data_IF_115725991508
#
_entry.id   IF_115725991508
#
_cell.length_a   1.000
_cell.length_b   1.000
_cell.length_c   1.000
_cell.angle_alpha   90.00
_cell.angle_beta   90.00
_cell.angle_gamma   90.00
#
_symmetry.space_group_name_H-M   'P 1'
#
loop_
_entity.id
_entity.type
_entity.pdbx_description
1 polymer ?
#
# COMPACT_ATOMS: atom_id res chain seq x y z
N UNK A 1 18.49 -5.55 -3.19
CA UNK A 1 17.04 -6.07 -2.49
C UNK A 1 17.39 -7.23 -2.32
N UNK A 2 17.42 -7.80 -1.21
CA UNK A 2 17.43 -9.12 -0.44
C UNK A 2 17.22 -10.46 -1.27
N UNK A 3 15.72 -10.75 -2.11
CA UNK A 3 15.22 -11.66 -2.61
C UNK A 3 14.80 -11.44 -4.06
N UNK A 4 15.68 -10.83 -4.52
CA UNK A 4 15.26 -10.54 -5.96
C UNK A 4 16.58 -11.58 -6.37
N UNK A 5 15.52 -12.37 -7.61
CA UNK A 5 16.74 -13.39 -8.29
C UNK A 5 16.81 -12.66 -9.80
N UNK A 6 15.86 -12.18 -10.49
CA UNK A 6 16.26 -11.18 -11.53
C UNK A 6 17.02 -9.70 -11.71
N UNK A 7 16.31 -9.64 -11.09
CA UNK A 7 16.75 -7.82 -10.68
C UNK A 7 17.65 -7.53 -9.55
N UNK A 8 18.77 -7.69 -10.25
CA UNK A 8 19.54 -7.05 -9.23
C UNK A 8 20.03 -5.87 -8.89
N UNK A 9 19.49 -5.37 -8.21
CA UNK A 9 20.16 -3.70 -7.50
C UNK A 9 21.63 -3.17 -7.31
N UNK A 10 22.10 -1.94 -7.85
CA UNK A 10 23.54 -1.94 -8.48
C UNK A 10 24.07 -0.83 -7.03
N UNK A 11 23.09 -0.96 -5.90
CA UNK A 11 24.03 -0.28 -4.77
C UNK A 11 23.53 -0.62 -3.97
N UNK A 12 24.09 -0.65 -2.63
CA UNK A 12 23.34 -0.91 -1.28
C UNK A 12 23.38 0.51 -0.48
N UNK A 13 24.28 1.51 -0.82
CA UNK A 13 23.68 3.14 -0.03
C UNK A 13 23.60 3.77 -1.39
N UNK A 14 22.67 4.76 -1.16
CA UNK A 14 22.27 5.80 -2.05
C UNK A 14 20.91 7.02 -1.65
N UNK A 15 21.05 7.80 -2.45
CA UNK A 15 19.73 8.79 -2.54
C UNK A 15 18.85 8.25 -3.04
N UNK A 16 17.67 7.70 -1.93
CA UNK A 16 16.05 7.02 -3.05
C UNK A 16 15.27 8.87 -3.44
N UNK A 17 15.25 8.99 -4.49
CA UNK A 17 14.49 10.09 -5.39
C UNK A 17 12.93 9.69 -5.30
N UNK A 18 11.90 10.50 -4.44
CA UNK A 18 10.72 9.79 -4.70
C UNK A 18 10.27 11.11 -6.07
N UNK A 19 8.21 11.07 -6.39
CA UNK A 19 8.03 11.60 -7.77
C UNK A 19 7.81 13.07 -7.13
N UNK A 20 7.77 13.76 -6.30
CA UNK A 20 8.61 14.92 -5.87
C UNK A 20 9.73 15.76 -6.09
N UNK A 21 10.62 14.76 -6.15
CA UNK A 21 12.39 14.83 -6.34
C UNK A 21 12.48 15.40 -4.58
N UNK A 22 11.74 14.64 -3.75
CA UNK A 22 12.46 14.21 -2.39
C UNK A 22 13.56 13.59 -2.18
N UNK A 23 14.53 13.18 -1.69
CA UNK A 23 15.28 12.57 -1.36
C UNK A 23 15.21 12.21 0.23
N UNK A 24 15.90 10.55 0.13
CA UNK A 24 16.35 10.47 1.30
C UNK A 24 17.16 9.60 1.69
N UNK A 25 18.61 9.03 2.53
CA UNK A 25 19.60 8.38 2.43
C UNK A 25 18.79 6.80 2.64
N UNK A 26 19.51 5.83 1.64
CA UNK A 26 18.93 4.55 1.75
C UNK A 26 19.94 3.53 1.51
N UNK A 27 19.82 2.65 2.55
CA UNK A 27 20.63 1.82 2.97
C UNK A 27 20.23 0.15 2.80
N UNK A 28 20.67 -0.85 1.93
CA UNK A 28 20.70 -2.46 1.55
C UNK A 28 21.69 -3.32 2.09
N UNK A 29 21.22 -3.88 3.66
CA UNK A 29 21.84 -4.58 4.40
C UNK A 29 22.97 -5.55 3.56
N UNK A 30 23.81 -5.89 3.26
CA UNK A 30 25.19 -6.55 2.14
C UNK A 30 24.72 -7.65 2.82
N UNK A 31 24.69 -8.00 4.23
CA UNK A 31 24.53 -9.44 4.35
C UNK A 31 23.19 -10.30 3.58
N UNK A 32 22.13 -9.05 2.93
CA UNK A 32 21.19 -9.80 2.57
C UNK A 32 19.98 -10.72 3.32
N UNK A 33 20.19 -10.48 4.83
CA UNK A 33 19.35 -10.74 5.56
C UNK A 33 19.25 -9.91 6.83
N UNK A 34 17.85 -9.62 7.40
CA UNK A 34 18.06 -9.14 8.55
C UNK A 34 17.89 -9.95 9.97
N UNK A 35 18.36 -11.12 9.76
CA UNK A 35 18.30 -12.23 10.98
C UNK A 35 19.19 -12.98 11.18
N UNK A 36 20.41 -12.01 10.89
CA UNK A 36 21.98 -12.59 10.62
C UNK A 36 21.92 -13.11 12.11
N UNK A 37 22.99 -14.38 12.37
CA UNK A 37 23.81 -15.08 13.26
C UNK A 37 25.05 -14.30 13.88
N UNK A 38 25.44 -12.98 13.49
CA UNK A 38 27.07 -12.63 14.05
C UNK A 38 27.91 -13.45 13.60
N UNK A 39 27.39 -14.78 12.15
CA UNK A 39 28.89 -15.56 12.15
C UNK A 39 30.03 -14.56 10.95
N UNK A 40 31.30 -15.15 11.12
CA UNK A 40 32.00 -14.99 10.49
C UNK A 40 31.75 -14.96 9.11
N UNK A 41 30.59 -15.94 8.72
CA UNK A 41 30.76 -16.06 6.76
C UNK A 41 29.84 -15.11 6.93
N UNK A 42 29.10 -14.72 7.78
CA UNK A 42 27.84 -13.45 7.09
C UNK A 42 28.80 -12.07 7.00
N UNK A 43 29.98 -11.68 8.04
CA UNK A 43 30.33 -10.64 7.73
C UNK A 43 31.15 -10.95 6.35
N UNK A 44 31.85 -12.00 5.99
CA UNK A 44 32.78 -12.01 5.18
C UNK A 44 31.89 -11.86 3.60
N UNK A 45 30.56 -12.44 3.46
CA UNK A 45 29.63 -11.66 2.47
C UNK A 45 29.12 -11.08 2.66
N UNK A 46 28.73 -9.99 3.42
CA UNK A 46 28.55 -8.96 3.60
C UNK A 46 29.32 -8.02 3.02
N UNK A 47 30.90 -8.34 3.38
CA UNK A 47 31.87 -7.33 3.13
C UNK A 47 32.25 -7.52 1.03
N UNK A 48 32.04 -8.89 1.18
CA UNK A 48 32.48 -8.67 -0.73
C UNK A 48 31.04 -8.83 -1.44
N UNK A 49 29.95 -8.73 -0.96
CA UNK A 49 28.57 -7.72 -1.57
C UNK A 49 28.46 -6.95 -1.41
N UNK A 50 29.25 -6.22 -0.74
CA UNK A 50 29.05 -4.46 -0.67
C UNK A 50 29.33 -3.94 -2.12
N UNK A 51 28.27 -2.99 -2.47
CA UNK A 51 28.76 -2.59 -3.88
C UNK A 51 29.62 -1.46 -3.77
N UNK A 52 29.10 -0.44 -2.97
CA UNK A 52 29.91 0.71 -2.59
C UNK A 52 30.63 0.99 -2.02
N UNK A 53 31.85 0.07 -2.04
CA UNK A 53 33.22 0.02 -1.39
C UNK A 53 34.08 0.92 -1.61
N UNK A 54 33.91 1.59 -2.85
CA UNK A 54 34.78 2.84 -3.45
C UNK A 54 34.40 4.25 -2.85
N UNK A 55 33.02 3.96 -1.96
CA UNK A 55 32.40 5.48 -1.62
C UNK A 55 32.25 5.56 0.09
N UNK A 56 31.98 4.38 0.63
CA UNK A 56 31.61 4.13 1.80
C UNK A 56 32.58 2.45 2.48
N UNK A 57 32.93 2.75 3.78
CA UNK A 57 33.65 1.34 4.29
C UNK A 57 32.61 1.02 5.82
N UNK A 58 31.55 1.55 5.58
CA UNK A 58 30.04 1.54 6.16
C UNK A 58 29.73 0.41 5.98
N UNK A 59 28.66 -1.10 6.55
CA UNK A 59 27.15 -1.21 6.40
C UNK A 59 26.73 -1.46 7.40
N UNK A 60 25.17 -2.26 7.14
CA UNK A 60 24.56 -2.31 8.53
C UNK A 60 24.34 -3.79 8.40
N UNK A 61 24.67 -4.97 9.54
CA UNK A 61 23.75 -5.88 10.09
C UNK A 61 23.02 -5.81 10.68
N UNK A 62 21.86 -6.51 10.15
CA UNK A 62 20.82 -6.54 11.24
C UNK A 62 20.95 -7.89 11.84
N UNK A 63 20.67 -8.56 13.29
CA UNK A 63 20.65 -9.07 13.90
C UNK A 63 20.19 -10.27 14.59
N UNK A 64 19.48 -11.10 15.12
CA UNK A 64 18.40 -11.56 16.06
C UNK A 64 17.84 -12.97 15.08
N UNK A 65 16.23 -12.67 15.63
CA UNK A 65 15.43 -14.19 15.24
C UNK A 65 14.54 -13.57 14.05
N UNK A 66 14.72 -12.11 13.62
CA UNK A 66 14.01 -12.09 12.66
C UNK A 66 12.35 -12.17 12.56
N UNK A 67 11.67 -13.30 12.17
CA UNK A 67 10.11 -13.46 11.79
C UNK A 67 9.97 -14.83 13.08
N UNK A 68 11.42 -14.95 13.45
CA UNK A 68 11.20 -15.73 14.70
C UNK A 68 10.80 -15.75 16.08
N UNK A 69 10.52 -13.86 15.88
CA UNK A 69 10.52 -13.56 17.37
C UNK A 69 11.36 -13.58 18.33
N UNK A 70 12.29 -12.67 18.25
CA UNK A 70 13.33 -12.86 19.56
C UNK A 70 14.43 -11.90 19.62
N UNK A 71 14.95 -11.63 20.60
CA UNK A 71 16.37 -10.80 20.26
C UNK A 71 17.67 -11.29 20.16
N UNK A 72 18.56 -10.58 20.12
CA UNK A 72 19.83 -11.32 20.28
C UNK A 72 20.17 -12.29 21.04
N UNK A 73 20.91 -13.72 20.62
CA UNK A 73 21.23 -14.18 21.75
C UNK A 73 22.67 -13.89 22.03
N UNK A 74 23.00 -14.50 23.64
CA UNK A 74 24.37 -14.18 24.94
C UNK A 74 25.79 -15.26 23.42
N UNK A 75 25.19 -15.89 22.64
CA UNK A 75 26.08 -15.98 21.68
C UNK A 75 26.81 -14.92 20.46
N UNK A 76 25.03 -14.60 20.21
CA UNK A 76 25.39 -13.51 18.94
C UNK A 76 26.47 -12.45 19.76
N UNK A 77 25.99 -11.89 20.64
CA UNK A 77 26.49 -10.98 21.10
C UNK A 77 27.85 -10.99 21.78
N UNK A 78 28.30 -12.35 22.13
CA UNK A 78 29.96 -12.92 22.54
C UNK A 78 30.48 -12.31 21.24
N UNK A 79 29.89 -12.91 20.13
CA UNK A 79 30.03 -12.82 18.87
C UNK A 79 30.81 -11.51 18.58
N UNK A 80 29.86 -10.52 18.20
CA UNK A 80 29.94 -9.26 17.70
C UNK A 80 31.36 -8.58 18.71
N UNK A 81 31.16 -8.94 20.27
CA UNK A 81 32.29 -8.57 21.02
C UNK A 81 33.99 -8.79 20.65
N UNK A 82 33.87 -10.21 20.12
CA UNK A 82 35.08 -10.63 19.96
C UNK A 82 35.46 -10.04 18.59
N UNK A 83 34.59 -9.71 17.60
CA UNK A 83 35.20 -8.96 16.35
C UNK A 83 35.54 -7.30 16.23
N UNK A 84 35.31 -6.83 17.14
CA UNK A 84 35.16 -6.01 17.31
C UNK A 84 37.31 -5.24 16.01
N UNK A 85 37.69 -6.32 16.69
CA UNK A 85 39.24 -5.73 16.12
C UNK A 85 39.57 -7.18 15.62
N UNK A 86 39.02 -8.24 15.16
CA UNK A 86 39.93 -9.57 14.73
C UNK A 86 40.28 -9.68 13.52
N UNK A 87 41.51 -9.92 13.71
CA UNK A 87 42.40 -10.18 12.50
C UNK A 87 41.74 -11.02 11.21
N UNK A 88 41.51 -10.64 9.78
CA UNK A 88 40.45 -10.99 8.83
C UNK A 88 39.10 -11.48 8.98
N UNK A 89 38.55 -10.22 10.06
CA UNK A 89 37.39 -10.10 9.65
C UNK A 89 37.25 -8.21 9.70
N UNK A 90 36.20 -8.09 9.14
CA UNK A 90 35.45 -6.51 8.78
C UNK A 90 35.30 -5.97 10.36
N UNK A 91 35.85 -5.11 10.80
CA UNK A 91 35.68 -4.35 12.42
C UNK A 91 34.50 -4.30 12.85
N UNK A 92 33.26 -4.43 13.52
CA UNK A 92 32.27 -4.81 14.12
C UNK A 92 31.78 -3.62 15.66
N UNK A 93 31.26 -2.78 15.29
CA UNK A 93 30.41 -1.84 16.63
C UNK A 93 29.18 -2.24 16.73
N UNK A 94 28.30 -1.74 17.92
CA UNK A 94 26.56 -1.86 18.11
C UNK A 94 27.29 -0.55 18.22
N UNK A 95 25.75 0.27 17.41
CA UNK A 95 25.29 1.23 16.96
C UNK A 95 23.66 1.45 17.06
N UNK A 96 23.17 2.40 17.58
CA UNK A 96 21.87 3.00 17.01
C UNK A 96 21.70 3.33 15.89
N UNK A 97 21.07 2.80 14.81
CA UNK A 97 20.06 3.22 14.12
C UNK A 97 20.99 4.47 13.22
N UNK A 98 19.95 5.21 14.01
CA UNK A 98 20.61 6.85 13.71
C UNK A 98 21.67 6.99 13.85
N UNK A 99 22.97 6.24 14.64
CA UNK A 99 24.02 6.87 14.40
C UNK A 99 24.60 6.05 13.12
N UNK A 100 24.38 5.27 13.28
CA UNK A 100 24.79 4.20 11.57
C UNK A 100 24.59 5.04 10.58
N UNK A 101 23.30 5.61 10.19
CA UNK A 101 22.79 6.76 8.97
C UNK A 101 23.07 7.84 8.99
N UNK A 102 23.78 8.39 9.81
CA UNK A 102 24.58 9.51 9.67
C UNK A 102 25.70 9.81 9.47
N UNK A 103 26.25 8.79 9.58
CA UNK A 103 27.83 8.41 9.45
C UNK A 103 27.98 7.68 8.15
N UNK A 104 26.94 7.32 8.10
CA UNK A 104 26.85 6.49 6.25
C UNK A 104 26.25 7.46 5.36
N UNK A 105 25.83 7.96 5.54
CA UNK A 105 25.54 9.49 4.77
C UNK A 105 26.40 10.29 4.26
N UNK A 106 27.03 10.80 6.00
CA UNK A 106 27.75 11.82 5.50
C UNK A 106 29.23 11.29 4.77
N UNK A 107 29.40 9.76 5.26
CA UNK A 107 30.99 9.70 4.59
C UNK A 107 30.61 9.25 3.17
N UNK A 108 29.01 8.65 2.36
CA UNK A 108 28.77 8.95 1.09
C UNK A 108 29.28 9.88 0.62
N UNK A 109 28.13 11.07 0.93
CA UNK A 109 28.47 12.63 0.46
C UNK A 109 29.65 13.38 0.55
N UNK A 110 30.51 13.12 1.52
CA UNK A 110 32.34 13.55 0.96
C UNK A 110 32.47 12.83 0.17
N UNK A 111 32.69 11.22 -0.23
CA UNK A 111 33.37 10.96 -0.96
C UNK A 111 33.10 10.60 -2.37
N UNK A 112 31.33 10.79 -2.48
CA UNK A 112 30.73 10.84 -3.94
C UNK A 112 30.84 12.37 -4.43
N UNK A 113 30.47 13.04 -3.58
CA UNK A 113 30.09 14.72 -3.82
C UNK A 113 28.97 14.81 -5.04
N UNK A 114 29.30 15.44 -5.89
CA UNK A 114 28.37 15.57 -6.78
C UNK A 114 27.83 14.07 -7.38
N UNK A 115 28.54 13.48 -7.42
CA UNK A 115 28.40 12.05 -8.18
C UNK A 115 27.93 10.85 -7.22
N UNK A 116 26.97 11.59 -6.50
CA UNK A 116 26.50 10.34 -5.74
C UNK A 116 25.42 9.58 -6.02
N UNK A 117 25.12 7.92 -6.01
CA UNK A 117 24.59 7.32 -6.30
C UNK A 117 22.83 7.87 -5.87
N UNK A 118 22.16 8.17 -6.92
CA UNK A 118 20.64 8.41 -7.33
C UNK A 118 19.79 7.53 -7.63
N UNK A 119 18.84 7.25 -7.35
CA UNK A 119 17.71 5.98 -7.70
C UNK A 119 16.39 6.64 -7.63
N UNK A 120 16.29 6.56 -9.06
CA UNK A 120 14.67 7.47 -8.95
C UNK A 120 13.83 6.46 -9.43
N UNK A 121 12.39 6.09 -9.13
CA UNK A 121 11.65 4.89 -9.59
C UNK A 121 11.48 4.27 -8.20
N UNK A 122 10.55 3.03 -8.62
CA UNK A 122 10.44 1.66 -7.51
C UNK A 122 11.52 1.14 -6.89
N UNK A 123 11.59 0.60 -6.07
CA UNK A 123 12.13 -0.35 -5.21
C UNK A 123 11.57 -2.05 -5.20
N UNK A 124 11.67 -2.22 -6.32
CA UNK A 124 10.59 -3.28 -7.00
C UNK A 124 11.38 -4.69 -6.24
N UNK A 125 10.71 -5.21 -5.25
CA UNK A 125 10.66 -6.61 -4.62
C UNK A 125 10.32 -7.96 -5.54
N UNK A 126 10.69 -8.64 -6.05
CA UNK A 126 10.29 -9.96 -7.13
C UNK A 126 9.28 -10.73 -5.86
N UNK A 127 9.92 -10.77 -4.86
CA UNK A 127 9.24 -11.91 -3.94
C UNK A 127 7.60 -11.74 -3.56
N UNK A 128 7.22 -10.73 -3.76
CA UNK A 128 6.27 -10.16 -3.51
C UNK A 128 5.81 -9.75 -4.26
N UNK A 129 5.85 -9.60 -5.43
CA UNK A 129 4.77 -9.46 -6.48
C UNK A 129 3.32 -10.09 -6.82
N UNK A 130 3.00 -10.90 -6.24
CA UNK A 130 1.93 -11.46 -5.88
C UNK A 130 1.00 -10.96 -5.36
N UNK A 131 1.60 -9.46 -3.90
CA UNK A 131 0.66 -9.55 -2.70
C UNK A 131 -0.13 -8.08 -3.61
N UNK A 132 0.14 -7.64 -4.87
CA UNK A 132 -0.73 -6.54 -5.11
C UNK A 132 -2.18 -6.95 -5.93
N UNK A 133 -2.26 -8.17 -5.98
CA UNK A 133 -3.91 -8.64 -6.40
C UNK A 133 -4.22 -9.49 -5.54
N UNK A 134 -3.04 -10.35 -4.48
CA UNK A 134 -3.88 -11.75 -3.64
C UNK A 134 -4.89 -10.88 -2.41
N UNK A 135 -5.80 -12.25 -2.45
CA UNK A 135 -6.79 -11.35 -1.75
C UNK A 135 -7.59 -10.02 -1.89
N UNK A 136 -7.87 -9.58 -2.96
CA UNK A 136 -7.92 -8.44 -3.37
C UNK A 136 -9.38 -7.95 -2.56
N UNK A 137 -10.16 -8.69 -1.87
CA UNK A 137 -11.12 -8.32 -1.11
C UNK A 137 -10.83 -7.82 0.00
N UNK A 138 -9.23 -7.74 1.01
CA UNK A 138 -8.93 -7.42 1.98
C UNK A 138 -8.44 -5.84 1.24
N UNK A 139 -8.06 -5.90 0.59
CA UNK A 139 -7.28 -3.89 -0.23
C UNK A 139 -9.10 -3.22 -0.47
N UNK A 140 -9.80 -4.27 -1.06
CA UNK A 140 -11.13 -3.48 -1.23
C UNK A 140 -11.99 -3.01 -0.28
N UNK A 141 -11.50 -4.02 1.03
CA UNK A 141 -12.18 -3.57 2.49
C UNK A 141 -11.76 -2.81 2.98
N UNK A 142 -10.06 -3.06 3.09
CA UNK A 142 -9.85 -1.64 3.55
C UNK A 142 -9.95 -0.15 3.18
N UNK A 143 -9.97 -0.34 1.34
CA UNK A 143 -10.41 1.03 1.26
C UNK A 143 -11.37 1.50 0.92
N UNK A 144 -12.19 1.12 1.29
CA UNK A 144 -13.66 1.05 1.50
C UNK A 144 -14.14 2.02 2.75
N UNK A 145 -13.60 1.02 3.84
CA UNK A 145 -13.77 1.57 4.85
C UNK A 145 -12.96 3.05 5.22
N UNK A 146 -11.53 2.93 4.68
CA UNK A 146 -10.71 3.89 5.34
C UNK A 146 -11.56 5.64 4.58
N UNK A 147 -12.15 5.17 3.24
CA UNK A 147 -13.06 6.51 2.55
C UNK A 147 -15.10 6.62 3.19
N UNK A 148 -15.14 5.57 4.00
CA UNK A 148 -16.49 6.26 4.55
C UNK A 148 -16.15 6.47 6.09
N UNK A 149 -15.05 6.05 6.45
CA UNK A 149 -14.62 6.77 8.19
C UNK A 149 -14.26 7.91 7.73
N UNK A 150 -13.25 8.83 6.94
CA UNK A 150 -12.99 9.70 6.37
C UNK A 150 -14.69 10.29 5.94
N UNK A 151 -15.52 9.94 5.59
CA UNK A 151 -16.77 10.42 4.99
C UNK A 151 -18.13 10.66 6.18
N UNK A 152 -17.74 9.54 7.63
CA UNK A 152 -18.56 9.94 8.69
C UNK A 152 -17.78 11.06 9.77
N UNK A 153 -16.30 10.86 9.30
CA UNK A 153 -15.68 12.04 10.45
C UNK A 153 -16.31 13.71 10.26
N UNK A 154 -16.08 13.88 8.07
CA UNK A 154 -16.87 14.98 7.95
C UNK A 154 -17.95 15.35 8.44
N UNK A 155 -19.60 14.48 8.23
CA UNK A 155 -20.55 14.25 8.23
C UNK A 155 -20.89 14.63 10.01
N UNK A 156 -20.14 14.15 10.85
CA UNK A 156 -20.08 13.95 12.15
C UNK A 156 -19.82 15.46 12.61
N UNK A 157 -18.58 16.07 12.18
CA UNK A 157 -18.71 17.47 12.34
C UNK A 157 -19.14 18.20 12.23
N UNK A 158 -20.27 18.67 10.71
CA UNK A 158 -21.01 18.88 10.26
C UNK A 158 -22.31 18.68 10.86
N UNK A 159 -22.49 17.67 11.50
CA UNK A 159 -23.93 17.58 12.67
C UNK A 159 -23.51 18.06 13.86
N UNK A 160 -22.80 18.40 14.43
CA UNK A 160 -22.07 18.79 15.90
C UNK A 160 -22.01 20.29 15.52
N UNK A 161 -22.32 21.07 14.17
CA UNK A 161 -22.04 22.17 14.13
C UNK A 161 -23.53 22.66 13.67
N UNK A 162 -24.29 21.39 13.60
CA UNK A 162 -26.11 22.06 13.08
C UNK A 162 -26.43 22.09 14.44
N UNK A 163 -26.08 20.92 15.24
CA UNK A 163 -27.28 20.65 16.74
C UNK A 163 -26.29 20.42 17.52
N UNK A 164 -26.28 21.52 18.40
CA UNK A 164 -25.95 21.04 19.29
C UNK A 164 -25.76 19.91 20.39
N UNK A 165 -26.90 19.46 20.16
CA UNK A 165 -27.49 18.23 21.08
C UNK A 165 -26.91 17.08 20.17
N UNK A 166 -26.45 16.78 19.13
CA UNK A 166 -25.73 15.64 18.23
C UNK A 166 -24.66 15.50 19.12
N UNK A 167 -24.61 13.94 20.11
CA UNK A 167 -23.56 13.41 20.41
C UNK A 167 -22.86 12.43 19.13
N UNK A 168 -21.74 12.81 19.03
CA UNK A 168 -20.67 12.18 18.18
C UNK A 168 -20.08 11.25 18.50
N UNK A 169 -20.40 10.06 17.92
CA UNK A 169 -19.89 8.84 18.14
C UNK A 169 -18.14 8.43 18.59
N UNK A 170 -17.83 9.09 18.95
CA UNK A 170 -16.42 8.73 19.33
C UNK A 170 -15.78 7.56 19.58
N UNK A 171 -15.96 6.81 20.63
CA UNK A 171 -15.73 5.57 20.98
C UNK A 171 -15.70 4.40 19.97
N UNK A 172 -17.00 4.70 19.64
CA UNK A 172 -17.36 3.60 18.13
C UNK A 172 -16.59 4.16 17.25
N UNK A 173 -16.44 5.05 16.81
CA UNK A 173 -15.43 5.05 15.67
C UNK A 173 -14.01 5.17 15.94
N UNK A 174 -13.52 5.46 16.92
CA UNK A 174 -12.18 4.83 17.79
C UNK A 174 -11.86 2.99 17.91
N UNK A 175 -13.13 2.78 17.81
CA UNK A 175 -13.14 0.95 17.33
C UNK A 175 -12.69 0.89 16.31
N UNK A 176 -13.39 1.33 15.42
CA UNK A 176 -13.27 0.93 14.09
C UNK A 176 -12.04 1.24 13.14
N UNK A 177 -11.94 2.49 13.67
CA UNK A 177 -10.12 2.78 13.24
C UNK A 177 -8.78 2.08 13.74
N UNK A 178 -9.18 1.62 15.11
CA UNK A 178 -8.40 0.55 15.57
C UNK A 178 -8.15 -0.68 14.57
N UNK A 179 -9.60 -1.22 14.34
CA UNK A 179 -9.56 -2.88 13.45
C UNK A 179 -8.97 -2.30 12.15
N UNK A 180 -9.59 -1.28 11.62
CA UNK A 180 -8.84 -0.91 9.98
C UNK A 180 -7.53 -1.11 10.33
N UNK A 181 -6.27 -0.32 11.71
CA UNK A 181 -5.48 0.14 11.54
C UNK A 181 -4.74 -1.99 11.71
N UNK A 182 -5.26 -2.19 12.52
CA UNK A 182 -5.29 -3.55 12.56
C UNK A 182 -5.56 -4.21 11.60
N UNK A 183 -6.38 -4.44 10.42
CA UNK A 183 -6.15 -4.79 9.07
C UNK A 183 -4.98 -4.30 7.93
N UNK A 184 -4.97 -3.28 8.14
CA UNK A 184 -3.27 -2.99 7.03
C UNK A 184 -2.47 -3.77 7.92
N UNK A 185 -2.08 -4.47 8.15
CA UNK A 185 -0.84 -4.97 9.07
C UNK A 185 -0.45 -5.93 7.71
N UNK A 186 1.42 -5.80 7.68
CA UNK A 186 1.95 -6.32 6.23
C UNK A 186 1.47 -7.60 5.67
N UNK A 187 0.83 -8.69 6.53
CA UNK A 187 0.28 -9.94 6.13
C UNK A 187 -1.18 -10.19 5.31
N UNK A 188 -2.01 -9.38 6.46
CA UNK A 188 -3.33 -9.00 6.18
C UNK A 188 -3.61 -8.39 4.51
N UNK A 189 -3.20 -7.04 4.72
CA UNK A 189 -3.73 -6.43 4.08
C UNK A 189 -3.11 -6.85 2.30
N UNK A 190 -1.90 -7.08 2.19
CA UNK A 190 -1.24 -7.71 1.16
C UNK A 190 -1.54 -9.57 0.63
N UNK A 191 -2.19 -10.07 1.59
CA UNK A 191 -2.99 -11.28 1.58
C UNK A 191 -2.21 -12.99 1.68
N UNK A 192 -1.30 -12.50 2.28
CA UNK A 192 -0.43 -13.18 2.96
C UNK A 192 -0.65 -14.13 4.35
N UNK A 193 -1.30 -13.55 4.56
CA UNK A 193 -1.68 -14.32 6.20
C UNK A 193 -2.65 -15.74 6.05
N UNK A 194 -2.79 -16.55 6.90
CA UNK A 194 -3.45 -17.44 6.75
C UNK A 194 -5.14 -17.46 6.65
N UNK A 195 -5.72 -18.34 6.38
CA UNK A 195 -6.76 -18.55 5.84
C UNK A 195 -8.27 -18.01 6.82
N UNK A 196 -7.17 -18.04 7.98
CA UNK A 196 -8.45 -17.46 9.43
C UNK A 196 -8.20 -16.15 9.49
N UNK A 197 -7.18 -15.50 9.71
CA UNK A 197 -6.77 -14.59 9.54
C UNK A 197 -7.49 -13.39 8.21
N UNK A 198 -8.01 -14.30 7.04
CA UNK A 198 -8.42 -13.45 6.11
C UNK A 198 -9.70 -13.72 6.00
N UNK A 199 -10.40 -14.76 7.14
CA UNK A 199 -12.26 -15.05 7.36
C UNK A 199 -12.38 -13.93 8.50
N UNK A 200 -11.54 -13.80 9.35
CA UNK A 200 -11.83 -13.07 10.30
C UNK A 200 -11.67 -10.99 9.66
N UNK A 201 -10.80 -10.55 9.05
CA UNK A 201 -10.78 -9.60 8.54
C UNK A 201 -11.80 -9.25 7.50
N UNK A 202 -12.61 -10.36 6.93
CA UNK A 202 -14.15 -10.20 6.19
C UNK A 202 -14.66 -9.88 6.80
N UNK A 203 -15.12 -10.33 8.26
CA UNK A 203 -16.11 -10.44 9.29
C UNK A 203 -15.97 -9.20 9.83
N UNK A 204 -14.85 -8.21 9.92
CA UNK A 204 -14.43 -6.93 10.37
C UNK A 204 -14.98 -6.13 9.85
N UNK A 205 -14.70 -6.25 8.63
CA UNK A 205 -15.08 -5.11 7.44
C UNK A 205 -15.91 -4.76 6.98
N UNK A 206 -17.12 -6.54 7.03
CA UNK A 206 -18.45 -6.60 6.86
C UNK A 206 -19.49 -6.01 7.81
N UNK A 207 -19.31 -6.08 9.24
CA UNK A 207 -19.23 -5.57 10.15
C UNK A 207 -19.27 -3.88 10.43
N UNK A 208 -18.04 -3.07 10.35
CA UNK A 208 -17.52 -2.33 10.55
C UNK A 208 -18.27 -0.90 8.79
N UNK A 209 -18.21 -1.67 8.07
CA UNK A 209 -18.56 -0.66 6.62
C UNK A 209 -20.11 -0.86 6.50
N UNK A 210 -21.09 -1.55 7.37
CA UNK A 210 -22.61 -1.78 7.63
C UNK A 210 -22.61 -0.93 8.87
N UNK A 211 -21.95 -0.73 9.52
CA UNK A 211 -22.06 -0.02 10.60
C UNK A 211 -21.45 1.85 10.46
N UNK A 212 -20.47 1.87 10.33
CA UNK A 212 -20.74 3.06 9.64
C UNK A 212 -21.62 3.84 8.36
N UNK A 213 -22.22 2.98 7.78
CA UNK A 213 -23.04 3.41 6.96
C UNK A 213 -24.29 3.81 7.47
N UNK A 214 -24.84 2.93 8.50
CA UNK A 214 -26.03 3.35 9.87
C UNK A 214 -25.52 4.91 10.46
N UNK A 215 -24.22 4.65 10.90
CA UNK A 215 -23.83 5.99 11.76
C UNK A 215 -24.16 7.63 10.43
N UNK A 216 -23.40 6.72 9.23
CA UNK A 216 -23.33 8.13 7.98
C UNK A 216 -24.65 8.68 7.91
N UNK A 217 -25.77 7.81 7.89
CA UNK A 217 -27.22 8.13 7.42
C UNK A 217 -27.66 8.80 8.95
N UNK A 218 -27.53 8.37 10.19
CA UNK A 218 -28.38 8.96 11.05
C UNK A 218 -27.38 10.34 11.09
N UNK A 219 -26.10 11.01 10.76
CA UNK A 219 -25.55 12.31 9.99
C UNK A 219 -26.41 12.84 9.39
N UNK A 220 -26.15 12.55 8.24
CA UNK A 220 -27.41 12.67 7.24
C UNK A 220 -28.96 13.08 8.01
N UNK A 221 -29.48 12.43 8.46
CA UNK A 221 -30.67 12.51 9.17
C UNK A 221 -31.07 14.12 9.90
N UNK A 222 -29.39 14.15 10.76
CA UNK A 222 -29.43 15.34 11.43
C UNK A 222 -29.44 16.71 10.98
N UNK A 223 -28.51 16.36 9.68
CA UNK A 223 -28.39 17.98 8.65
C UNK A 223 -29.21 17.90 8.06
N UNK A 224 -30.56 17.24 7.19
CA UNK A 224 -31.32 17.01 6.63
C UNK A 224 -32.81 18.12 7.57
N UNK A 225 -32.46 17.64 8.93
CA UNK A 225 -33.71 18.57 9.53
C UNK A 225 -33.09 19.85 9.92
N UNK A 226 -31.65 19.71 9.94
CA UNK A 226 -31.35 21.58 10.07
C UNK A 226 -31.03 22.60 8.42
N UNK A 227 -30.78 21.33 7.47
CA UNK A 227 -31.19 22.16 6.12
C UNK A 227 -31.63 21.71 5.23
N UNK A 228 -32.70 21.21 5.00
CA UNK A 228 -34.14 20.31 3.84
C UNK A 228 -33.61 20.64 2.29
N UNK A 229 -33.10 21.37 2.23
CA UNK A 229 -32.26 21.68 0.80
C UNK A 229 -30.97 21.26 0.63
N UNK A 230 -30.36 20.82 1.82
CA UNK A 230 -28.94 20.04 1.49
C UNK A 230 -28.91 18.73 0.50
N UNK A 231 -28.03 19.12 -0.53
CA UNK A 231 -27.66 18.38 -1.61
C UNK A 231 -26.69 17.00 -0.70
N UNK A 232 -27.38 15.37 -0.81
CA UNK A 232 -26.71 14.60 -0.01
C UNK A 232 -26.00 13.73 -1.26
N UNK A 233 -25.42 14.14 -1.91
CA UNK A 233 -24.56 12.80 -2.51
C UNK A 233 -24.32 11.81 -2.08
N UNK A 234 -23.84 12.43 -0.72
CA UNK A 234 -23.30 11.61 0.47
C UNK A 234 -23.67 10.51 0.74
N UNK A 235 -25.47 10.60 0.49
CA UNK A 235 -26.36 9.81 0.62
C UNK A 235 -26.42 8.09 -0.62
N UNK A 236 -26.21 9.02 -1.67
CA UNK A 236 -25.97 7.87 -2.96
C UNK A 236 -24.50 6.94 -2.85
N UNK A 237 -23.23 7.15 -2.15
CA UNK A 237 -22.13 6.85 -1.69
C UNK A 237 -22.88 6.22 -0.50
N UNK A 238 -23.06 6.39 0.62
CA UNK A 238 -23.71 5.52 2.07
C UNK A 238 -24.37 3.90 1.43
N UNK A 239 -25.62 4.32 0.79
CA UNK A 239 -26.67 3.59 0.13
C UNK A 239 -25.75 2.34 -0.86
N UNK A 240 -24.50 2.29 -0.88
CA UNK A 240 -23.35 1.34 -1.85
C UNK A 240 -23.38 0.57 -0.65
N UNK A 241 -22.78 0.41 0.82
CA UNK A 241 -22.44 0.18 1.52
C UNK A 241 -23.45 -0.45 2.48
N UNK A 242 -24.78 -0.66 2.03
CA UNK A 242 -25.90 -0.88 3.26
C UNK A 242 -26.57 -2.32 2.13
N UNK A 243 -26.29 -2.76 1.42
CA UNK A 243 -26.92 -3.75 0.71
C UNK A 243 -25.89 -5.04 1.26
N UNK A 244 -25.96 -5.81 2.31
CA UNK A 244 -25.69 -6.48 2.50
C UNK A 244 -24.31 -7.26 1.66
N UNK A 245 -23.22 -6.77 1.40
CA UNK A 245 -22.10 -7.58 0.69
C UNK A 245 -21.93 -8.57 -0.08
N UNK A 246 -23.00 -9.17 -0.38
CA UNK A 246 -23.25 -10.20 -1.64
C UNK A 246 -23.50 -9.81 -2.88
N UNK A 247 -23.59 -9.01 -3.21
CA UNK A 247 -23.98 -8.82 -4.72
C UNK A 247 -23.02 -7.09 -4.99
N UNK A 248 -21.57 -7.69 -5.61
CA UNK A 248 -21.41 -6.31 -6.39
C UNK A 248 -22.23 -6.27 -8.06
N UNK A 249 -23.60 -6.36 -7.73
CA UNK A 249 -24.31 -5.97 -8.58
C UNK A 249 -24.38 -4.12 -8.33
N UNK A 250 -23.78 -3.42 -9.02
CA UNK A 250 -23.82 -1.53 -9.44
C UNK A 250 -24.99 -1.69 -8.76
N UNK A 251 -25.47 -1.34 -7.89
CA UNK A 251 -26.63 -0.51 -7.79
C UNK A 251 -27.02 0.38 -8.38
N UNK A 252 -27.54 0.18 -9.98
CA UNK A 252 -27.59 1.03 -11.10
C UNK A 252 -28.34 2.63 -9.93
N UNK A 253 -27.44 3.69 -9.60
CA UNK A 253 -27.18 4.71 -9.09
C UNK A 253 -28.65 5.24 -9.83
N UNK A 254 -30.11 5.79 -9.51
CA UNK A 254 -31.02 6.20 -10.02
C UNK A 254 -30.86 6.84 -11.24
N UNK A 255 -30.61 6.57 -12.23
CA UNK A 255 -30.23 6.73 -13.79
C UNK A 255 -30.68 8.31 -13.72
N UNK A 256 -29.40 9.34 -13.52
CA UNK A 256 -29.65 10.80 -14.26
C UNK A 256 -30.49 10.47 -15.33
N UNK A 257 -31.67 11.14 -15.28
CA UNK A 257 -32.13 11.10 -16.42
C UNK A 257 -31.94 11.25 -18.01
N UNK A 258 -30.42 11.97 -17.51
CA UNK A 258 -29.20 12.10 -18.87
C UNK A 258 -28.28 10.95 -19.47
N UNK A 259 -28.45 9.79 -18.24
CA UNK A 259 -27.05 8.61 -18.56
C UNK A 259 -27.48 8.48 -19.70
N UNK A 260 -26.50 8.71 -20.71
CA UNK A 260 -26.29 8.08 -21.72
C UNK A 260 -26.25 6.43 -22.04
N UNK A 261 -27.86 5.96 -22.07
CA UNK A 261 -27.57 4.36 -22.46
C UNK A 261 -26.88 3.60 -22.88
N UNK A 262 -26.02 2.40 -22.60
CA UNK A 262 -25.22 1.72 -23.29
C UNK A 262 -25.64 0.99 -24.19
N UNK A 263 -25.76 1.76 -25.40
CA UNK A 263 -25.99 0.44 -26.94
C UNK A 263 -25.06 -0.82 -26.96
N UNK A 264 -25.41 -1.58 -27.02
CA UNK A 264 -24.83 -3.08 -27.34
C UNK A 264 -25.53 -3.36 -28.75
N UNK A 265 -24.48 -3.79 -29.39
CA UNK A 265 -24.91 -3.95 -31.20
C UNK A 265 -23.58 -5.41 -31.44
N UNK A 266 -24.48 -6.53 -31.60
CA UNK A 266 -23.78 -7.87 -32.15
C UNK A 266 -23.27 -7.42 -33.57
N UNK A 267 -21.64 -7.56 -33.71
CA UNK A 267 -21.08 -7.10 -35.09
C UNK A 267 -20.74 -8.71 -35.84
N UNK A 268 -20.44 -8.26 -36.92
CA UNK A 268 -20.21 -9.92 -37.70
C UNK A 268 -18.93 -11.03 -36.61
N UNK A 269 -19.08 -11.70 -37.09
CA UNK A 269 -17.87 -12.95 -36.23
C UNK A 269 -18.54 -12.92 -35.03
N UNK A 270 -19.17 -12.75 -33.93
CA UNK A 270 -19.21 -12.92 -32.60
C UNK A 270 -18.74 -11.87 -31.63
N UNK A 271 -18.60 -10.59 -32.37
CA UNK A 271 -17.71 -9.48 -31.55
C UNK A 271 -18.81 -8.63 -31.24
N UNK A 272 -19.00 -8.05 -30.17
CA UNK A 272 -19.81 -7.09 -29.48
C UNK A 272 -19.40 -6.04 -29.33
N UNK A 273 -19.75 -4.70 -29.94
CA UNK A 273 -19.67 -3.68 -29.56
C UNK A 273 -20.84 -2.56 -28.58
N UNK A 274 -20.28 -2.30 -27.89
CA UNK A 274 -20.47 -1.47 -26.50
C UNK A 274 -20.43 0.09 -26.41
N UNK A 275 -21.19 0.76 -26.66
CA UNK A 275 -21.03 2.49 -26.66
C UNK A 275 -22.05 3.17 -26.03
N UNK A 276 -21.91 4.40 -25.35
CA UNK A 276 -22.62 5.35 -24.55
C UNK A 276 -22.16 6.68 -24.90
N UNK A 277 -21.98 6.99 -26.08
CA UNK A 277 -21.81 8.27 -26.29
C UNK A 277 -20.09 8.79 -25.99
N UNK A 278 -19.77 8.46 -24.89
CA UNK A 278 -18.53 9.08 -24.28
C UNK A 278 -17.49 8.00 -24.90
N UNK A 279 -17.40 6.50 -24.74
CA UNK A 279 -16.50 5.70 -24.88
C UNK A 279 -17.43 4.74 -26.11
N UNK A 280 -16.61 4.14 -27.10
CA UNK A 280 -17.11 2.89 -27.88
C UNK A 280 -16.17 1.38 -27.06
N UNK A 281 -16.91 0.64 -27.16
CA UNK A 281 -15.85 -1.07 -27.01
C UNK A 281 -16.12 -1.68 -27.61
N UNK A 282 -14.92 -2.56 -28.72
CA UNK A 282 -15.11 -3.86 -29.29
C UNK A 282 -14.60 -5.15 -28.59
N UNK A 283 -15.72 -6.21 -28.35
CA UNK A 283 -15.18 -6.85 -27.88
C UNK A 283 -15.29 -8.15 -28.99
N UNK A 284 -14.31 -8.88 -28.98
CA UNK A 284 -13.78 -10.17 -29.64
C UNK A 284 -14.57 -10.93 -29.21
N UNK A 285 -14.75 -12.30 -30.04
CA UNK A 285 -15.81 -13.56 -29.67
C UNK A 285 -14.48 -14.39 -28.64
N UNK A 286 -13.88 -14.39 -28.39
CA UNK A 286 -12.78 -14.69 -27.71
C UNK A 286 -12.98 -13.65 -26.10
N UNK A 287 -13.84 -12.93 -26.19
CA UNK A 287 -13.33 -11.79 -25.01
C UNK A 287 -12.50 -11.03 -24.85
N UNK A 288 -11.62 -10.97 -26.23
CA UNK A 288 -10.63 -9.96 -25.84
C UNK A 288 -11.14 -8.21 -26.47
N UNK A 289 -10.65 -7.21 -25.66
CA UNK A 289 -10.91 -5.93 -25.92
C UNK A 289 -10.06 -5.47 -27.25
N UNK A 290 -10.67 -5.41 -28.30
CA UNK A 290 -10.03 -5.11 -29.98
C UNK A 290 -9.77 -3.47 -29.93
N UNK A 291 -10.66 -2.75 -29.39
CA UNK A 291 -10.62 -1.20 -29.74
C UNK A 291 -11.51 -0.40 -28.37
N UNK A 292 -11.18 0.46 -27.78
CA UNK A 292 -11.17 1.33 -26.99
C UNK A 292 -10.96 2.72 -26.95
N UNK A 293 -12.11 3.17 -27.63
CA UNK A 293 -12.38 4.31 -28.85
C UNK A 293 -13.32 5.04 -27.48
N UNK A 294 -12.24 6.58 -27.40
CA UNK A 294 -12.93 7.63 -26.80
C UNK A 294 -13.53 8.79 -27.48
N UNK A 295 -14.87 8.86 -27.70
CA UNK A 295 -15.46 9.71 -28.89
C UNK A 295 -15.73 11.40 -28.44
N UNK A 296 -15.77 11.37 -26.74
CA UNK A 296 -15.23 12.71 -26.47
C UNK A 296 -13.65 13.00 -27.13
N UNK A 297 -13.05 12.81 -27.41
CA UNK A 297 -11.57 13.35 -27.51
C UNK A 297 -11.00 12.93 -29.23
N UNK A 298 -12.09 11.75 -29.37
CA UNK A 298 -11.65 10.99 -31.22
C UNK A 298 -10.47 10.13 -30.91
N UNK A 299 -10.00 9.52 -30.16
CA UNK A 299 -8.89 8.69 -29.41
C UNK A 299 -8.88 7.47 -29.57
N UNK A 300 -8.77 6.85 -29.80
CA UNK A 300 -8.08 4.94 -29.52
C UNK A 300 -7.51 5.07 -28.51
N UNK A 301 -7.70 4.33 -27.61
CA UNK A 301 -6.93 4.14 -25.81
C UNK A 301 -6.68 2.30 -25.98
N UNK A 302 -7.40 1.60 -26.85
CA UNK A 302 -6.45 0.41 -26.75
C UNK A 302 -5.58 -0.23 -27.09
N UNK A 303 -4.20 0.82 -27.44
CA UNK A 303 -2.57 0.97 -27.37
C UNK A 303 -1.91 0.98 -26.39
N UNK A 304 -2.81 1.77 -25.19
CA UNK A 304 -2.56 2.33 -24.53
C UNK A 304 -2.14 0.55 -23.19
N UNK A 305 -0.70 0.58 -23.35
CA UNK A 305 -0.45 -0.72 -22.05
C UNK A 305 -0.88 -0.17 -20.75
N UNK A 306 -1.92 -0.66 -20.28
CA UNK A 306 -2.30 -1.11 -19.02
C UNK A 306 -1.39 -1.36 -18.41
#
# INVERSE_FOLDING_TARGET
ISWNDTTKFPHHSFMWEGIDGSRIFTHFPPADTYAAWCKVQELDYAEKNFQDKDLSDRSLLLFGFGDGGGGPTRNMMEHLHRYENLEGVSKVSIEEPNDFFDKAHQQLAENAGPEMPVWKGELYLELHRGTLTSQQDMKRGCRQEESLLRTVEYLGAAAVLSDPEYVYPREELDRIWKTLLLNQFHDILPGSAIAWVHREAREDYRRDLKRLADIAQDMCAVLRKANPQADLLAEARISQFRNDGASWRANRINEPTDALSVLTQTLDNGRVLLANGVLSVTIEADGTISSLFDEEHGRERSEERL
#
